data_IF_067015973651
#
_entry.id   IF_067015973651
#
_cell.length_a   1.000
_cell.length_b   1.000
_cell.length_c   1.000
_cell.angle_alpha   90.00
_cell.angle_beta   90.00
_cell.angle_gamma   90.00
#
_symmetry.space_group_name_H-M   'P 1'
#
loop_
_entity.id
_entity.type
_entity.pdbx_description
1 polymer ?
#
# COMPACT_ATOMS: atom_id res chain seq x y z
N UNK A 1 -15.97 8.95 -20.88
CA UNK A 1 -14.72 9.88 -21.25
C UNK A 1 -13.40 9.38 -21.48
N UNK A 2 -13.29 10.10 -22.56
CA UNK A 2 -11.90 9.61 -23.05
C UNK A 2 -11.00 9.16 -22.01
N UNK A 3 -10.20 7.26 -22.83
CA UNK A 3 -8.55 7.47 -22.59
C UNK A 3 -8.52 7.45 -24.07
N UNK A 4 -7.34 8.57 -24.26
CA UNK A 4 -6.96 9.25 -25.38
C UNK A 4 -5.44 7.85 -25.87
N UNK A 5 -5.41 7.41 -26.80
CA UNK A 5 -4.73 6.76 -26.84
C UNK A 5 -3.64 7.74 -27.78
N UNK A 6 -2.43 7.38 -26.86
CA UNK A 6 -1.54 8.63 -28.20
C UNK A 6 -0.26 6.87 -28.58
N UNK A 7 -0.72 6.70 -30.15
CA UNK A 7 0.25 6.55 -30.80
C UNK A 7 1.06 7.13 -31.50
N UNK A 8 2.41 7.04 -30.86
CA UNK A 8 3.55 7.35 -31.49
C UNK A 8 3.61 6.74 -33.01
N UNK A 9 3.42 6.47 -34.39
CA UNK A 9 3.98 5.93 -35.17
C UNK A 9 4.78 6.99 -36.01
N UNK A 10 6.03 7.08 -35.62
CA UNK A 10 6.85 7.69 -36.34
C UNK A 10 7.17 6.42 -37.50
N UNK A 11 6.96 7.17 -38.86
CA UNK A 11 7.14 6.28 -39.86
C UNK A 11 7.87 7.05 -40.50
N UNK A 12 9.55 6.47 -39.97
CA UNK A 12 10.40 6.91 -41.29
C UNK A 12 10.31 6.11 -42.06
N UNK A 13 10.13 6.88 -44.07
CA UNK A 13 9.88 6.20 -45.38
C UNK A 13 11.62 5.80 -45.38
N UNK A 14 11.88 4.99 -44.81
CA UNK A 14 12.94 4.45 -45.28
C UNK A 14 13.32 3.75 -46.79
N UNK A 15 13.42 5.01 -47.77
CA UNK A 15 13.52 4.54 -49.20
C UNK A 15 14.69 3.58 -49.86
N UNK A 16 13.95 2.84 -50.19
CA UNK A 16 14.88 1.31 -50.42
C UNK A 16 15.39 2.01 -52.10
N UNK A 17 16.51 1.34 -52.66
CA UNK A 17 17.07 1.73 -53.69
C UNK A 17 16.84 0.73 -54.65
N UNK A 18 16.16 1.16 -55.70
CA UNK A 18 15.47 0.56 -56.75
C UNK A 18 16.49 -0.86 -57.05
N UNK A 19 16.20 -2.10 -57.62
CA UNK A 19 16.94 -2.77 -58.03
C UNK A 19 17.44 -2.92 -59.56
N UNK A 20 18.73 -3.02 -59.66
CA UNK A 20 19.37 -2.53 -61.36
C UNK A 20 18.43 -3.57 -62.76
N UNK A 21 18.26 -2.93 -63.37
CA UNK A 21 17.63 -3.93 -64.75
C UNK A 21 18.19 -5.07 -65.13
N UNK A 22 17.51 -6.14 -65.47
CA UNK A 22 17.63 -7.08 -65.65
C UNK A 22 18.39 -7.37 -67.13
N UNK A 23 19.45 -7.53 -67.56
CA UNK A 23 19.98 -7.62 -68.75
C UNK A 23 19.73 -9.10 -69.16
N UNK A 24 18.41 -9.03 -70.28
CA UNK A 24 17.98 -10.28 -70.79
C UNK A 24 19.18 -10.66 -71.98
N UNK A 25 19.86 -11.59 -71.55
CA UNK A 25 20.64 -12.45 -73.12
C UNK A 25 21.41 -13.54 -72.46
N UNK A 26 21.09 -14.62 -73.35
CA UNK A 26 22.02 -15.74 -73.50
C UNK A 26 21.83 -16.74 -73.06
N UNK A 27 21.35 -18.29 -73.81
CA UNK A 27 20.95 -19.54 -72.80
C UNK A 27 22.61 -19.29 -72.16
N UNK A 28 22.58 -19.59 -70.60
CA UNK A 28 24.07 -20.52 -70.45
C UNK A 28 23.72 -21.90 -70.49
N UNK A 29 25.13 -22.27 -70.63
CA UNK A 29 25.15 -23.81 -70.65
C UNK A 29 24.60 -24.97 -69.57
N UNK A 30 23.67 -25.61 -69.94
CA UNK A 30 23.24 -26.48 -69.31
C UNK A 30 24.02 -27.21 -67.92
N UNK A 31 24.99 -27.01 -68.01
CA UNK A 31 26.07 -27.81 -66.77
C UNK A 31 26.34 -26.53 -65.50
N UNK A 32 26.24 -24.99 -66.18
CA UNK A 32 26.88 -24.03 -65.10
C UNK A 32 25.62 -23.70 -64.43
N UNK A 33 24.29 -23.67 -65.60
CA UNK A 33 22.92 -23.12 -64.39
C UNK A 33 22.78 -24.38 -63.00
N UNK A 34 22.99 -25.50 -64.13
CA UNK A 34 22.67 -27.14 -62.87
C UNK A 34 23.33 -26.90 -61.78
N UNK A 35 24.83 -26.62 -61.72
CA UNK A 35 25.46 -26.78 -61.04
C UNK A 35 25.33 -25.09 -59.79
N UNK A 36 25.01 -23.79 -60.40
CA UNK A 36 24.05 -23.09 -59.89
C UNK A 36 23.13 -23.39 -58.90
N UNK A 37 22.13 -24.12 -59.37
CA UNK A 37 21.00 -24.42 -58.71
C UNK A 37 21.54 -25.53 -57.72
N UNK A 38 22.32 -26.55 -58.12
CA UNK A 38 22.78 -27.35 -56.70
C UNK A 38 23.07 -26.44 -55.62
N UNK A 39 23.86 -25.25 -55.98
CA UNK A 39 24.40 -24.25 -55.14
C UNK A 39 23.64 -23.44 -54.31
N UNK A 40 22.45 -23.13 -55.02
CA UNK A 40 21.39 -22.48 -54.40
C UNK A 40 20.31 -22.99 -53.68
N UNK A 41 20.57 -24.81 -54.38
CA UNK A 41 19.36 -25.70 -53.30
C UNK A 41 19.79 -26.30 -52.22
N UNK A 42 21.29 -25.99 -52.40
CA UNK A 42 22.31 -26.42 -51.34
C UNK A 42 22.12 -25.53 -49.84
N UNK A 43 22.11 -23.98 -50.47
CA UNK A 43 22.21 -22.83 -49.92
C UNK A 43 20.66 -22.87 -49.02
N UNK A 44 19.74 -23.19 -49.62
CA UNK A 44 18.14 -23.07 -49.43
C UNK A 44 17.72 -24.27 -48.56
N UNK A 45 18.81 -24.92 -48.48
CA UNK A 45 18.38 -26.49 -47.33
C UNK A 45 19.08 -26.14 -46.13
N UNK A 46 20.03 -25.92 -46.58
CA UNK A 46 20.89 -24.74 -45.27
C UNK A 46 19.77 -24.40 -44.05
N UNK A 47 19.27 -23.30 -44.78
CA UNK A 47 18.13 -21.80 -44.47
C UNK A 47 17.03 -23.05 -43.89
N UNK A 48 16.50 -24.00 -44.39
CA UNK A 48 15.68 -24.89 -44.04
C UNK A 48 15.89 -25.25 -42.53
N UNK A 49 16.96 -25.95 -42.45
CA UNK A 49 17.27 -26.85 -41.36
C UNK A 49 17.80 -25.54 -40.29
N UNK A 50 18.16 -24.65 -40.61
CA UNK A 50 18.22 -23.18 -39.28
C UNK A 50 17.35 -22.78 -39.21
N UNK A 51 15.93 -22.54 -39.72
CA UNK A 51 14.82 -22.55 -39.82
C UNK A 51 14.17 -23.25 -38.68
N UNK A 52 14.01 -25.05 -38.72
CA UNK A 52 13.39 -25.94 -38.42
C UNK A 52 14.33 -26.21 -36.90
N UNK A 53 15.62 -26.01 -36.42
CA UNK A 53 16.24 -25.76 -35.50
C UNK A 53 15.52 -24.86 -34.81
N UNK A 54 15.84 -23.29 -35.04
CA UNK A 54 15.41 -22.12 -34.89
C UNK A 54 13.96 -22.63 -33.84
N UNK A 55 12.60 -22.95 -34.55
CA UNK A 55 11.40 -23.63 -34.60
C UNK A 55 11.52 -24.17 -33.40
N UNK A 56 12.55 -25.38 -33.08
CA UNK A 56 12.40 -26.68 -32.28
C UNK A 56 12.96 -26.04 -30.70
N UNK A 57 13.78 -25.24 -31.14
CA UNK A 57 14.54 -24.16 -30.05
C UNK A 57 13.44 -23.15 -29.29
N UNK A 58 12.71 -22.58 -29.82
CA UNK A 58 12.04 -21.73 -29.95
C UNK A 58 10.40 -22.28 -29.02
N UNK A 59 10.19 -23.68 -29.42
CA UNK A 59 8.98 -24.69 -29.00
C UNK A 59 9.41 -25.16 -27.42
N UNK A 60 10.61 -25.55 -27.71
CA UNK A 60 11.16 -26.17 -26.48
C UNK A 60 11.36 -24.91 -25.16
N UNK A 61 11.47 -23.45 -25.44
CA UNK A 61 11.66 -22.62 -24.24
C UNK A 61 10.69 -21.99 -24.02
N UNK A 62 9.39 -21.94 -25.34
CA UNK A 62 7.86 -22.15 -24.63
C UNK A 62 7.49 -23.31 -23.96
N UNK A 63 7.86 -24.08 -24.09
CA UNK A 63 7.43 -25.20 -23.49
C UNK A 63 7.96 -25.19 -21.69
N UNK A 64 8.80 -25.21 -21.89
CA UNK A 64 9.47 -24.53 -20.72
C UNK A 64 9.12 -23.58 -19.59
N UNK A 65 8.78 -22.45 -20.51
CA UNK A 65 8.49 -21.31 -19.76
C UNK A 65 7.14 -21.79 -19.18
N UNK A 66 5.94 -22.15 -20.68
CA UNK A 66 4.65 -22.82 -19.93
C UNK A 66 4.93 -23.71 -18.45
N UNK A 67 5.47 -25.07 -18.50
CA UNK A 67 5.61 -25.35 -17.12
C UNK A 67 6.39 -24.56 -16.20
N UNK A 68 7.31 -23.67 -15.93
CA UNK A 68 7.38 -23.22 -14.82
C UNK A 68 6.25 -22.14 -14.91
N UNK A 69 5.05 -21.34 -15.76
CA UNK A 69 4.04 -21.01 -15.13
C UNK A 69 2.92 -21.81 -14.62
N UNK A 70 2.81 -22.95 -14.83
CA UNK A 70 2.00 -24.04 -14.06
C UNK A 70 2.54 -24.08 -12.86
N UNK A 71 3.96 -24.58 -12.66
CA UNK A 71 4.52 -24.66 -11.20
C UNK A 71 4.41 -23.35 -10.63
N UNK A 72 4.34 -22.82 -10.76
CA UNK A 72 4.07 -20.95 -10.31
C UNK A 72 2.75 -21.00 -9.96
N UNK A 73 1.65 -21.09 -10.72
CA UNK A 73 0.25 -21.62 -10.53
C UNK A 73 -0.30 -22.53 -9.36
N UNK A 74 0.63 -23.62 -9.73
CA UNK A 74 -0.35 -24.61 -8.55
C UNK A 74 0.67 -24.65 -6.74
N UNK A 75 2.09 -23.73 -6.90
CA UNK A 75 2.20 -23.34 -5.86
C UNK A 75 1.38 -21.93 -5.39
N UNK A 76 0.67 -21.46 -5.97
CA UNK A 76 -0.35 -20.03 -5.67
C UNK A 76 -1.34 -20.85 -5.27
N UNK A 77 -1.75 -21.75 -5.39
CA UNK A 77 -2.53 -22.59 -5.51
C UNK A 77 -2.90 -22.93 -4.06
N UNK A 78 -1.86 -23.86 -3.92
CA UNK A 78 -1.47 -24.75 -2.75
C UNK A 78 -1.43 -23.62 -1.58
N UNK A 79 -0.98 -22.62 -1.56
CA UNK A 79 -0.56 -21.40 -0.57
C UNK A 79 -2.15 -20.99 -0.43
N UNK A 80 -3.04 -20.86 -1.34
CA UNK A 80 -3.89 -20.36 -1.24
C UNK A 80 -5.20 -21.12 -0.42
N UNK A 81 -4.50 -22.85 -0.31
CA UNK A 81 -5.86 -23.56 -0.05
C UNK A 81 -5.29 -23.94 1.49
N UNK A 82 -3.96 -23.53 1.57
CA UNK A 82 -3.29 -24.00 2.56
C UNK A 82 -3.46 -22.61 4.12
N UNK A 83 -3.67 -21.61 3.39
CA UNK A 83 -4.09 -20.78 4.07
C UNK A 83 -5.62 -20.38 4.49
N UNK A 84 -6.19 -21.29 3.52
CA UNK A 84 -7.92 -20.91 3.67
C UNK A 84 -8.08 -22.07 4.62
N UNK A 85 -7.66 -23.35 4.65
CA UNK A 85 -7.53 -24.32 5.62
C UNK A 85 -7.21 -23.57 6.71
N UNK A 86 -6.25 -22.95 7.26
CA UNK A 86 -5.53 -22.60 8.29
C UNK A 86 -6.49 -21.51 8.86
N UNK A 87 -7.23 -20.74 7.69
CA UNK A 87 -8.21 -19.80 8.09
C UNK A 87 -9.39 -19.76 8.72
N UNK A 88 -10.25 -21.21 8.23
CA UNK A 88 -11.29 -22.30 8.47
C UNK A 88 -11.20 -22.66 9.84
N UNK A 89 -9.80 -23.26 9.88
CA UNK A 89 -9.40 -24.07 11.45
C UNK A 89 -9.88 -22.37 12.65
N UNK A 90 -9.06 -21.68 12.34
CA UNK A 90 -9.35 -20.46 13.53
C UNK A 90 -10.40 -19.71 13.34
N UNK A 91 -11.08 -19.65 12.23
CA UNK A 91 -12.48 -19.13 12.80
C UNK A 91 -13.32 -20.15 13.14
N UNK A 92 -13.33 -21.60 13.59
CA UNK A 92 -14.49 -22.16 14.26
C UNK A 92 -13.29 -22.62 15.86
N UNK A 93 -12.39 -22.06 15.84
CA UNK A 93 -11.86 -21.95 17.07
C UNK A 93 -11.85 -20.96 17.43
N UNK A 94 -12.05 -19.65 16.92
CA UNK A 94 -12.97 -18.57 17.30
C UNK A 94 -14.01 -18.45 17.97
N UNK A 95 -14.86 -19.22 16.54
CA UNK A 95 -16.51 -19.17 16.97
C UNK A 95 -17.31 -20.36 18.26
N UNK A 96 -16.28 -21.13 18.65
CA UNK A 96 -16.00 -21.86 19.52
C UNK A 96 -15.65 -21.15 20.71
N UNK A 97 -15.28 -19.98 21.11
CA UNK A 97 -14.42 -19.40 22.23
C UNK A 97 -15.52 -18.45 21.97
N UNK A 98 -16.09 -17.61 21.07
CA UNK A 98 -17.12 -16.68 20.99
C UNK A 98 -18.41 -16.87 21.53
N UNK A 99 -19.05 -18.40 20.65
CA UNK A 99 -19.93 -18.97 21.82
C UNK A 99 -19.88 -19.79 23.30
N UNK A 100 -18.52 -20.17 23.91
CA UNK A 100 -18.88 -20.15 24.91
C UNK A 100 -18.51 -18.94 25.68
N UNK A 101 -17.90 -17.97 25.31
CA UNK A 101 -17.84 -16.33 26.33
C UNK A 101 -18.93 -16.07 26.28
N UNK A 102 -20.25 -16.22 24.92
CA UNK A 102 -21.55 -15.44 25.08
C UNK A 102 -22.49 -16.77 25.92
N UNK A 103 -22.19 -17.93 25.80
CA UNK A 103 -22.86 -18.85 26.89
C UNK A 103 -22.62 -18.51 28.45
N UNK A 104 -21.56 -18.26 29.09
CA UNK A 104 -20.77 -17.47 29.97
C UNK A 104 -21.39 -16.38 30.72
N UNK A 105 -21.73 -15.65 29.58
CA UNK A 105 -22.01 -14.04 29.60
C UNK A 105 -23.65 -14.54 29.82
N UNK A 106 -24.30 -15.53 28.82
CA UNK A 106 -25.91 -15.69 29.24
C UNK A 106 -26.19 -15.94 30.84
N UNK A 107 -25.22 -17.17 31.05
CA UNK A 107 -25.42 -17.85 32.55
C UNK A 107 -24.94 -16.54 33.48
N UNK A 108 -23.97 -15.94 33.54
CA UNK A 108 -23.45 -14.65 34.52
C UNK A 108 -24.39 -13.45 34.60
N UNK A 109 -25.18 -12.83 33.47
CA UNK A 109 -26.58 -12.18 33.28
C UNK A 109 -27.71 -13.30 34.05
N UNK A 110 -28.15 -14.21 33.66
CA UNK A 110 -29.17 -14.36 34.74
C UNK A 110 -29.07 -15.18 36.10
N UNK A 111 -27.43 -15.40 36.34
CA UNK A 111 -27.46 -16.15 37.68
C UNK A 111 -27.40 -14.57 38.67
N UNK A 112 -26.95 -13.18 37.86
CA UNK A 112 -27.12 -12.07 38.69
C UNK A 112 -28.51 -11.84 38.53
N UNK A 113 -29.58 -11.73 37.26
CA UNK A 113 -30.57 -11.41 37.19
C UNK A 113 -31.40 -12.41 38.61
N UNK A 114 -31.45 -13.86 38.63
CA UNK A 114 -31.58 -14.32 39.87
C UNK A 114 -31.53 -13.86 41.33
N UNK A 115 -29.98 -13.55 41.09
CA UNK A 115 -29.20 -12.81 42.49
C UNK A 115 -30.04 -11.48 43.08
N UNK A 116 -30.44 -10.35 41.68
CA UNK A 116 -31.13 -9.21 41.51
C UNK A 116 -32.92 -9.36 42.39
N UNK A 117 -33.19 -10.60 41.76
CA UNK A 117 -34.36 -11.39 42.20
C UNK A 117 -34.78 -11.90 43.48
N UNK A 118 -33.65 -12.36 44.20
CA UNK A 118 -33.80 -13.19 45.15
C UNK A 118 -33.43 -12.00 45.88
N UNK A 119 -32.64 -10.81 45.60
CA UNK A 119 -32.45 -10.00 46.57
C UNK A 119 -33.27 -8.61 47.22
N UNK A 120 -34.45 -8.42 45.62
CA UNK A 120 -35.22 -7.66 45.52
C UNK A 120 -36.38 -8.70 46.26
N UNK A 121 -37.11 -9.72 46.43
CA UNK A 121 -37.69 -9.92 47.10
C UNK A 121 -37.25 -10.26 48.53
N UNK A 122 -36.03 -10.61 49.40
CA UNK A 122 -35.49 -10.03 50.15
C UNK A 122 -35.98 -8.47 50.46
N UNK A 123 -35.28 -7.67 49.89
CA UNK A 123 -35.56 -6.32 50.00
C UNK A 123 -37.17 -5.58 50.31
N UNK A 124 -37.85 -6.49 49.31
CA UNK A 124 -39.42 -6.18 49.13
C UNK A 124 -40.18 -6.74 50.77
N UNK A 125 -39.64 -8.35 51.20
CA UNK A 125 -39.90 -8.58 52.75
C UNK A 125 -39.49 -7.69 53.70
N UNK A 126 -38.33 -7.24 53.59
CA UNK A 126 -37.49 -6.17 54.19
C UNK A 126 -38.56 -4.65 54.73
N UNK A 127 -38.52 -3.81 52.88
CA UNK A 127 -39.56 -3.13 53.19
C UNK A 127 -41.01 -2.90 53.31
N UNK A 128 -41.49 -3.99 53.27
CA UNK A 128 -42.79 -4.45 53.97
C UNK A 128 -42.72 -4.22 55.48
N UNK A 129 -41.65 -5.07 55.90
CA UNK A 129 -41.49 -4.68 57.81
C UNK A 129 -40.93 -3.15 58.08
N UNK A 130 -40.59 -2.42 57.12
CA UNK A 130 -39.99 -1.18 57.33
C UNK A 130 -40.88 -0.10 56.98
N UNK A 131 -42.20 -0.20 55.83
CA UNK A 131 -42.82 0.91 55.58
C UNK A 131 -44.21 0.81 56.85
N UNK A 132 -43.86 -0.34 57.68
CA UNK A 132 -44.67 -0.11 58.78
C UNK A 132 -43.92 1.16 59.99
N UNK A 133 -42.91 1.57 59.89
CA UNK A 133 -42.16 2.22 60.63
C UNK A 133 -40.95 3.50 59.40
N UNK A 134 -41.51 4.68 59.61
CA UNK A 134 -41.30 5.84 59.76
C UNK A 134 -40.61 6.45 57.74
N UNK A 135 -41.10 7.45 57.78
CA UNK A 135 -40.99 8.84 56.71
C UNK A 135 -39.64 8.89 57.30
N UNK A 136 -39.01 9.67 56.24
CA UNK A 136 -37.81 10.38 56.19
C UNK A 136 -36.43 10.74 55.24
N UNK A 137 -36.81 11.66 54.46
CA UNK A 137 -35.64 12.68 53.93
C UNK A 137 -34.20 12.16 52.94
N UNK A 138 -33.92 12.14 52.05
CA UNK A 138 -32.62 12.01 51.17
C UNK A 138 -31.45 13.41 51.96
N UNK A 139 -30.31 13.26 51.21
CA UNK A 139 -30.23 14.11 50.16
C UNK A 139 -29.41 13.99 48.65
N UNK A 140 -29.52 14.69 47.53
CA UNK A 140 -28.66 14.47 46.18
C UNK A 140 -27.26 15.29 46.05
N UNK A 141 -26.52 14.09 45.78
CA UNK A 141 -25.91 14.87 44.57
C UNK A 141 -25.02 13.19 43.64
N UNK A 142 -25.05 13.40 42.19
CA UNK A 142 -24.28 12.47 41.93
C UNK A 142 -23.94 13.01 40.83
N UNK A 143 -22.41 13.24 40.46
CA UNK A 143 -22.04 13.26 39.26
C UNK A 143 -21.60 12.55 38.34
N UNK A 144 -22.30 12.34 37.29
CA UNK A 144 -22.04 11.46 35.91
C UNK A 144 -21.33 11.66 35.47
N UNK A 145 -19.58 10.85 35.36
CA UNK A 145 -18.29 10.94 34.51
C UNK A 145 -19.22 10.24 33.35
N UNK A 146 -19.44 10.82 32.12
CA UNK A 146 -19.89 10.25 31.56
C UNK A 146 -18.45 10.37 30.64
N UNK A 147 -17.99 9.07 30.92
CA UNK A 147 -16.51 8.15 29.93
C UNK A 147 -17.40 7.46 28.45
N UNK A 148 -17.36 8.63 27.32
CA UNK A 148 -17.72 7.84 26.06
C UNK A 148 -17.06 6.76 25.20
N UNK A 149 -17.12 5.81 26.22
CA UNK A 149 -16.35 4.25 25.89
C UNK A 149 -17.10 3.79 24.22
N UNK A 150 -16.80 4.57 23.54
CA UNK A 150 -17.71 4.29 22.21
C UNK A 150 -16.38 4.02 20.65
N UNK A 151 -14.91 3.07 21.51
CA UNK A 151 -13.55 2.86 20.83
C UNK A 151 -13.94 1.40 20.21
N UNK A 152 -14.22 1.36 18.88
CA UNK A 152 -13.94 0.21 18.10
C UNK A 152 -13.14 -1.03 18.99
N UNK A 153 -13.80 -2.16 19.51
CA UNK A 153 -12.72 -3.30 19.74
C UNK A 153 -11.07 -3.21 19.17
N UNK A 154 -10.90 -2.70 17.51
CA UNK A 154 -9.69 -2.16 17.23
C UNK A 154 -9.43 -1.24 17.33
N UNK A 155 -10.01 -0.54 17.90
CA UNK A 155 -9.26 0.90 18.49
C UNK A 155 -8.75 0.80 20.09
N UNK A 156 -9.55 0.08 20.78
CA UNK A 156 -9.12 -0.31 22.23
C UNK A 156 -7.91 -1.16 22.08
N UNK A 157 -7.39 -2.27 21.14
CA UNK A 157 -6.47 -3.29 21.27
C UNK A 157 -5.42 -2.08 20.66
N UNK A 158 -5.22 -1.06 19.87
CA UNK A 158 -4.23 0.05 19.17
C UNK A 158 -4.07 0.63 21.04
N UNK A 159 -4.71 0.50 21.23
CA UNK A 159 -4.45 1.83 22.19
C UNK A 159 -4.04 1.00 23.75
N UNK A 160 -3.95 -0.26 23.74
CA UNK A 160 -3.51 -1.24 24.72
C UNK A 160 -2.13 -0.43 25.16
N UNK A 161 -1.91 -0.07 26.78
CA UNK A 161 -1.11 0.33 26.82
C UNK A 161 0.09 -0.60 27.30
N UNK A 162 1.85 -0.45 26.78
CA UNK A 162 2.51 -1.57 26.69
C UNK A 162 2.51 -2.26 28.26
N UNK A 163 2.04 -2.28 28.78
CA UNK A 163 1.73 -3.11 30.29
C UNK A 163 0.84 -3.74 30.14
N UNK A 164 -0.57 -3.14 29.65
CA UNK A 164 -1.62 -4.08 29.51
C UNK A 164 -1.08 -5.41 28.63
N UNK A 165 -0.32 -5.11 27.35
CA UNK A 165 0.28 -5.77 26.50
C UNK A 165 1.21 -7.18 27.40
N UNK A 166 1.92 -6.47 28.18
CA UNK A 166 2.83 -7.72 28.74
C UNK A 166 2.08 -8.81 29.72
N UNK A 167 1.45 -7.88 30.68
CA UNK A 167 0.41 -8.85 31.52
C UNK A 167 -0.52 -9.50 30.69
N UNK A 168 -0.58 -9.57 29.77
CA UNK A 168 -1.85 -10.31 28.82
C UNK A 168 -0.97 -11.28 28.26
N UNK A 169 0.18 -11.22 27.44
CA UNK A 169 1.43 -12.00 27.16
C UNK A 169 1.75 -13.05 28.66
N UNK A 170 2.14 -12.36 30.17
CA UNK A 170 2.71 -13.15 31.36
C UNK A 170 1.32 -13.78 31.72
N UNK A 171 -0.41 -13.79 31.48
CA UNK A 171 -1.25 -14.67 31.60
C UNK A 171 -1.33 -15.57 30.52
N UNK A 172 -0.88 -15.07 29.21
CA UNK A 172 -0.86 -16.39 28.23
C UNK A 172 -0.30 -17.35 28.39
N UNK A 173 1.26 -16.96 29.12
CA UNK A 173 2.45 -17.74 28.85
C UNK A 173 1.86 -18.61 30.25
N UNK A 174 1.46 -18.42 31.30
CA UNK A 174 1.17 -18.83 32.36
C UNK A 174 0.11 -20.10 32.20
N UNK A 175 -1.04 -19.76 30.89
CA UNK A 175 -1.80 -20.63 30.70
C UNK A 175 -1.30 -21.90 29.61
N UNK A 176 -0.77 -21.60 29.12
CA UNK A 176 0.16 -22.28 28.20
C UNK A 176 1.14 -23.19 29.12
N UNK A 177 2.14 -22.71 29.96
CA UNK A 177 3.38 -23.06 30.51
C UNK A 177 2.46 -23.63 31.38
N UNK A 178 1.73 -25.24 31.61
CA UNK A 178 1.59 -25.69 32.79
C UNK A 178 3.00 -25.96 33.65
N UNK A 179 2.32 -26.16 35.36
CA UNK A 179 3.63 -26.35 36.45
C UNK A 179 3.48 -27.67 35.90
N UNK A 180 4.87 -28.63 36.19
CA UNK A 180 5.00 -29.58 35.96
C UNK A 180 4.87 -30.39 37.40
N UNK A 181 3.94 -31.45 36.82
CA UNK A 181 3.54 -32.37 38.60
C UNK A 181 3.93 -33.51 38.14
N UNK A 182 5.67 -33.51 39.17
CA UNK A 182 6.67 -34.65 38.62
C UNK A 182 6.28 -35.85 39.70
N UNK A 183 5.39 -35.26 41.02
CA UNK A 183 5.94 -35.87 42.24
C UNK A 183 5.40 -37.15 42.00
N UNK A 184 5.50 -38.42 43.03
CA UNK A 184 5.05 -39.98 42.70
C UNK A 184 4.74 -40.21 41.09
N UNK A 185 5.76 -40.11 39.86
CA UNK A 185 5.70 -40.64 38.95
C UNK A 185 6.54 -41.63 38.79
N UNK A 186 6.41 -43.11 38.00
CA UNK A 186 6.88 -43.82 38.19
C UNK A 186 8.08 -44.03 36.76
N UNK A 187 8.90 -44.46 36.84
CA UNK A 187 10.47 -44.29 36.19
C UNK A 187 9.74 -44.11 34.65
N UNK A 188 9.13 -45.46 34.29
CA UNK A 188 8.33 -44.83 32.69
C UNK A 188 7.51 -44.31 32.43
N UNK A 189 6.67 -43.33 33.62
CA UNK A 189 5.88 -42.71 33.45
C UNK A 189 6.62 -40.79 33.21
N UNK A 190 7.91 -41.27 33.84
CA UNK A 190 8.74 -39.89 33.83
C UNK A 190 9.56 -39.88 32.28
N UNK A 191 10.28 -41.32 31.63
CA UNK A 191 10.24 -41.47 30.57
C UNK A 191 9.41 -40.82 29.24
N UNK A 192 8.34 -41.19 29.77
CA UNK A 192 7.38 -41.09 28.74
C UNK A 192 7.09 -39.39 28.45
N UNK A 193 7.06 -38.76 30.09
CA UNK A 193 6.27 -37.62 30.44
C UNK A 193 7.74 -36.41 29.72
N UNK A 194 9.14 -37.02 29.72
CA UNK A 194 10.25 -36.18 28.79
C UNK A 194 10.39 -36.47 27.84
N UNK A 195 9.71 -37.35 26.99
CA UNK A 195 9.82 -37.31 25.48
C UNK A 195 8.35 -36.63 24.86
N UNK A 196 7.33 -36.50 25.77
CA UNK A 196 6.39 -35.37 25.67
C UNK A 196 6.84 -34.09 25.65
N UNK A 197 7.45 -33.95 26.23
CA UNK A 197 7.98 -32.47 26.15
C UNK A 197 8.92 -31.85 25.30
N UNK A 198 9.90 -33.17 24.92
CA UNK A 198 10.80 -33.13 24.04
C UNK A 198 10.13 -32.79 22.53
N UNK A 199 9.03 -33.52 22.47
CA UNK A 199 8.46 -33.70 21.01
C UNK A 199 7.57 -32.18 21.05
N UNK A 200 7.19 -31.41 22.14
CA UNK A 200 6.81 -30.36 22.25
C UNK A 200 7.57 -29.09 21.91
N UNK A 201 8.89 -29.42 22.68
CA UNK A 201 10.22 -28.02 22.41
C UNK A 201 9.92 -28.12 21.08
N UNK A 202 10.30 -29.32 20.33
CA UNK A 202 10.87 -29.54 19.11
C UNK A 202 9.39 -28.35 18.37
N UNK A 203 8.08 -28.79 18.35
CA UNK A 203 7.29 -28.14 17.28
C UNK A 203 7.09 -26.67 17.71
N UNK A 204 7.40 -26.19 19.05
CA UNK A 204 7.30 -24.82 19.16
C UNK A 204 8.40 -24.23 18.46
N UNK A 205 9.62 -24.81 18.56
CA UNK A 205 11.00 -24.15 17.87
C UNK A 205 10.98 -23.71 16.39
N UNK A 206 9.82 -25.26 15.71
CA UNK A 206 9.81 -24.77 14.02
C UNK A 206 8.67 -23.68 14.19
N UNK A 207 7.86 -23.70 14.70
CA UNK A 207 7.01 -22.85 14.68
C UNK A 207 7.39 -21.47 14.86
N UNK A 208 8.54 -21.21 16.22
CA UNK A 208 9.04 -19.94 16.07
C UNK A 208 9.72 -19.73 15.30
N UNK A 209 10.59 -20.56 14.33
CA UNK A 209 11.27 -19.97 13.17
C UNK A 209 10.35 -19.56 12.28
N UNK A 210 9.42 -20.45 11.64
CA UNK A 210 8.06 -19.85 10.52
C UNK A 210 7.91 -18.07 11.28
N UNK A 211 7.69 -18.25 12.10
CA UNK A 211 7.09 -16.46 12.83
C UNK A 211 8.17 -15.33 12.50
N UNK A 212 9.46 -16.08 12.61
CA UNK A 212 10.42 -15.03 12.64
C UNK A 212 11.23 -14.94 11.50
N UNK A 213 11.08 -15.92 10.37
CA UNK A 213 10.91 -15.64 8.80
C UNK A 213 10.22 -14.88 8.33
N UNK A 214 8.76 -15.30 8.62
CA UNK A 214 7.30 -14.57 8.68
C UNK A 214 7.96 -13.16 8.58
N UNK A 215 8.42 -12.62 9.83
CA UNK A 215 8.40 -11.23 10.66
C UNK A 215 9.23 -10.52 9.81
N UNK A 216 10.61 -11.42 8.89
CA UNK A 216 11.81 -10.81 8.46
C UNK A 216 10.64 -10.21 7.40
N UNK A 217 10.75 -11.30 6.66
CA UNK A 217 9.49 -10.72 5.10
C UNK A 217 8.42 -9.88 5.20
N UNK A 218 7.84 -9.49 6.17
CA UNK A 218 6.96 -8.11 6.38
C UNK A 218 7.95 -6.94 7.09
N UNK A 219 9.12 -6.83 7.86
CA UNK A 219 9.92 -5.88 7.73
C UNK A 219 10.01 -5.30 6.70
N UNK A 220 10.50 -6.81 5.39
CA UNK A 220 11.31 -5.88 3.97
C UNK A 220 10.06 -5.45 3.48
N UNK A 221 9.25 -5.98 3.40
CA UNK A 221 7.80 -5.45 2.40
C UNK A 221 7.45 -4.26 3.34
N UNK A 222 7.33 -3.93 4.35
CA UNK A 222 7.38 -2.48 5.02
C UNK A 222 8.78 -1.20 4.59
N UNK A 223 9.77 -1.99 4.80
CA UNK A 223 10.73 -1.16 4.59
C UNK A 223 10.81 -0.65 2.81
N UNK A 224 10.47 -1.65 1.98
CA UNK A 224 9.99 -1.22 0.44
C UNK A 224 8.67 -0.11 0.98
N UNK A 225 8.14 -0.27 1.39
CA UNK A 225 6.76 0.44 1.53
C UNK A 225 6.90 1.66 1.93
N UNK A 226 7.73 1.63 2.51
CA UNK A 226 8.21 3.53 3.20
C UNK A 226 9.24 4.44 2.11
N UNK A 227 10.50 3.20 1.64
CA UNK A 227 10.96 3.75 0.17
C UNK A 227 9.82 4.36 -0.74
N UNK A 228 9.01 3.61 -1.56
CA UNK A 228 7.90 3.83 -2.31
C UNK A 228 7.02 5.28 -1.89
N UNK A 229 7.12 4.99 -0.49
CA UNK A 229 5.76 6.21 -0.19
C UNK A 229 6.68 7.62 0.26
N UNK A 230 8.14 7.43 0.17
CA UNK A 230 9.15 8.78 0.34
C UNK A 230 9.42 9.20 -1.38
N UNK A 231 9.58 7.89 -2.17
CA UNK A 231 9.65 9.10 -3.92
C UNK A 231 8.43 9.10 -4.57
N UNK A 232 7.04 8.70 -3.55
CA UNK A 232 5.93 9.96 -4.16
C UNK A 232 5.99 10.78 -3.40
N UNK A 233 6.36 11.01 -2.05
CA UNK A 233 6.36 12.73 -1.54
C UNK A 233 7.05 13.35 -2.12
N UNK A 234 8.58 12.70 -2.93
CA UNK A 234 9.72 13.48 -3.67
C UNK A 234 9.26 14.04 -4.82
N UNK A 235 8.53 13.38 -5.56
CA UNK A 235 7.85 13.35 -6.89
C UNK A 235 7.22 14.53 -6.92
N UNK A 236 6.05 14.08 -5.73
CA UNK A 236 5.08 14.92 -5.38
C UNK A 236 5.56 16.33 -4.74
N UNK A 237 6.41 16.69 -3.79
CA UNK A 237 7.40 17.73 -3.65
C UNK A 237 7.91 18.68 -5.34
N UNK A 238 8.68 17.66 -6.05
CA UNK A 238 9.15 18.34 -7.04
C UNK A 238 7.94 19.06 -8.53
N UNK A 239 6.76 18.32 -8.30
CA UNK A 239 5.70 18.42 -9.14
C UNK A 239 4.93 19.84 -8.71
N UNK A 240 5.04 20.18 -6.89
CA UNK A 240 4.51 21.33 -6.70
C UNK A 240 5.95 22.56 -6.88
N UNK A 241 7.00 22.45 -7.27
CA UNK A 241 8.03 23.31 -7.07
C UNK A 241 8.91 23.71 -5.98
N UNK A 242 8.61 22.68 -4.92
CA UNK A 242 9.40 22.69 -3.53
C UNK A 242 10.45 21.38 -3.50
N UNK A 243 11.70 21.52 -3.10
CA UNK A 243 12.40 21.19 -2.47
C UNK A 243 11.86 19.44 -2.46
N UNK A 244 12.71 18.35 -2.99
CA UNK A 244 12.78 16.59 -2.93
C UNK A 244 12.42 16.57 -1.96
N UNK A 245 12.74 17.33 -0.51
CA UNK A 245 12.40 16.37 0.66
C UNK A 245 11.28 17.45 1.93
N UNK A 246 11.04 18.30 1.35
CA UNK A 246 10.34 19.07 1.89
C UNK A 246 8.94 18.48 2.48
N UNK A 247 8.53 17.97 1.58
CA UNK A 247 7.34 16.75 2.26
C UNK A 247 7.74 15.46 2.93
N UNK A 248 9.19 15.08 3.33
CA UNK A 248 9.74 13.97 4.07
C UNK A 248 9.99 13.98 5.50
N UNK A 249 10.11 15.25 5.48
CA UNK A 249 10.47 16.19 7.13
C UNK A 249 9.42 16.04 7.94
N UNK A 250 9.37 15.55 9.17
CA UNK A 250 8.60 15.40 10.58
C UNK A 250 7.46 16.61 10.57
N UNK A 251 7.97 18.19 9.82
CA UNK A 251 6.94 19.16 9.60
C UNK A 251 6.62 19.48 7.88
N UNK A 252 5.07 19.69 8.40
CA UNK A 252 4.98 19.78 6.88
C UNK A 252 5.82 21.45 6.48
N UNK A 253 6.13 21.49 4.64
CA UNK A 253 6.75 22.08 4.33
C UNK A 253 6.20 23.73 4.35
N UNK A 254 7.62 24.57 4.64
CA UNK A 254 7.36 26.13 5.18
C UNK A 254 6.74 26.38 3.38
N UNK A 255 5.48 27.31 4.01
CA UNK A 255 4.67 27.87 2.93
C UNK A 255 5.77 29.10 2.50
N UNK A 256 5.74 29.91 1.22
CA UNK A 256 6.57 30.84 0.79
C UNK A 256 5.59 31.77 0.63
N UNK A 257 5.79 32.42 1.53
CA UNK A 257 4.37 33.68 1.45
C UNK A 257 4.71 34.94 0.75
N UNK A 258 5.84 35.23 0.52
CA UNK A 258 6.41 35.78 -0.75
C UNK A 258 6.95 35.20 -2.54
N UNK A 259 7.22 36.04 -3.54
CA UNK A 259 8.24 34.98 -4.64
C UNK A 259 8.91 35.45 -4.37
N UNK A 260 10.29 34.53 -5.04
CA UNK A 260 11.66 34.49 -5.35
C UNK A 260 11.81 36.01 -6.12
N UNK A 261 10.88 36.21 -6.77
CA UNK A 261 11.00 37.54 -7.94
C UNK A 261 10.36 38.86 -7.46
N UNK A 262 9.64 38.81 -6.13
CA UNK A 262 9.07 39.67 -5.51
C UNK A 262 10.45 41.06 -4.77
N UNK A 263 11.33 40.40 -4.33
CA UNK A 263 12.40 40.89 -3.93
C UNK A 263 13.13 41.64 -4.87
N UNK A 264 12.98 42.28 -6.21
CA UNK A 264 14.21 43.27 -6.39
C UNK A 264 13.94 44.67 -5.67
N UNK A 265 15.50 44.42 -4.89
CA UNK A 265 15.75 45.65 -3.97
C UNK A 265 15.26 46.87 -5.25
N UNK A 266 14.43 47.96 -5.05
CA UNK A 266 14.38 49.18 -6.12
C UNK A 266 15.27 50.08 -5.57
N UNK A 267 16.28 49.79 -7.10
CA UNK A 267 17.31 50.63 -7.15
C UNK A 267 17.20 52.32 -7.35
N UNK A 268 16.05 52.85 -7.23
CA UNK A 268 15.31 54.14 -7.28
C UNK A 268 15.76 54.62 -5.87
N UNK A 269 15.87 55.81 -6.12
CA UNK A 269 16.82 56.97 -5.37
C UNK A 269 14.96 56.86 -4.07
N UNK A 270 15.12 57.28 -2.68
CA UNK A 270 14.36 57.64 -1.87
C UNK A 270 13.78 59.31 -2.54
N UNK A 271 14.22 59.81 -3.05
CA UNK A 271 13.45 60.90 -3.66
C UNK A 271 12.75 60.74 -4.21
N UNK A 272 13.01 59.70 -5.68
CA UNK A 272 12.15 58.97 -6.88
C UNK A 272 11.80 58.44 -6.41
N UNK A 273 11.44 57.39 -5.07
CA UNK A 273 10.43 56.88 -4.88
C UNK A 273 8.98 57.66 -4.09
N UNK A 274 9.59 58.38 -3.52
CA UNK A 274 8.71 59.80 -2.68
C UNK A 274 7.75 60.33 -3.79
N UNK A 275 8.45 60.88 -4.76
CA UNK A 275 7.79 61.42 -6.14
C UNK A 275 6.73 60.82 -6.52
N UNK A 276 7.42 59.01 -7.06
CA UNK A 276 6.42 58.26 -7.11
C UNK A 276 4.99 57.81 -6.44
N UNK A 277 5.12 58.11 -5.02
CA UNK A 277 3.84 58.38 -4.45
C UNK A 277 3.37 59.61 -3.96
N UNK A 278 4.15 60.74 -4.37
CA UNK A 278 2.97 61.70 -4.50
C UNK A 278 2.66 61.85 -5.92
N UNK A 279 2.39 61.29 -6.49
CA UNK A 279 0.97 61.50 -7.87
C UNK A 279 2.45 61.29 -8.96
N UNK A 280 3.61 61.17 -8.89
CA UNK A 280 4.94 60.70 -10.37
C UNK A 280 4.01 59.57 -10.73
N UNK A 281 3.40 58.41 -10.43
CA UNK A 281 2.84 57.05 -11.07
C UNK A 281 1.93 57.37 -11.47
N UNK A 282 1.09 58.87 -11.16
CA UNK A 282 -0.49 58.88 -12.30
C UNK A 282 0.48 59.48 -13.28
N UNK A 283 1.63 60.28 -13.31
CA UNK A 283 2.66 61.12 -14.31
C UNK A 283 2.81 60.18 -15.68
N UNK A 284 3.50 59.04 -14.79
CA UNK A 284 4.25 57.71 -15.76
C UNK A 284 3.08 57.30 -15.95
N UNK A 285 2.32 56.66 -15.63
CA UNK A 285 1.18 56.29 -16.41
C UNK A 285 0.62 56.74 -17.51
N UNK A 286 0.11 58.20 -17.28
CA UNK A 286 -0.52 59.23 -18.13
C UNK A 286 0.40 59.26 -19.43
N UNK A 287 1.93 59.42 -19.21
CA UNK A 287 3.06 59.63 -20.15
C UNK A 287 2.73 58.10 -20.84
N UNK A 288 3.24 57.17 -20.32
CA UNK A 288 2.97 55.81 -21.06
C UNK A 288 1.88 55.35 -21.86
N UNK A 289 0.56 56.11 -21.41
CA UNK A 289 -0.65 56.18 -21.96
C UNK A 289 -0.51 56.93 -23.49
N UNK A 290 -0.32 58.21 -23.06
CA UNK A 290 -0.07 58.71 -24.58
C UNK A 290 1.26 58.33 -25.29
N UNK A 291 2.07 58.03 -24.83
CA UNK A 291 3.19 57.35 -25.37
C UNK A 291 2.45 55.94 -26.81
N UNK A 292 1.78 55.52 -26.17
CA UNK A 292 1.20 54.04 -26.42
C UNK A 292 -0.04 54.54 -27.51
N UNK A 293 -0.32 55.60 -27.24
CA UNK A 293 -1.27 56.29 -28.23
C UNK A 293 -0.52 56.96 -29.35
N UNK A 294 -0.15 57.69 -29.19
CA UNK A 294 0.99 58.67 -30.23
C UNK A 294 1.99 57.40 -31.07
N UNK A 295 2.16 56.19 -30.73
CA UNK A 295 2.77 55.00 -31.31
C UNK A 295 1.70 54.73 -32.55
N UNK A 296 0.38 53.73 -31.41
CA UNK A 296 -0.98 53.50 -32.21
C UNK A 296 -1.56 54.31 -33.52
N UNK A 297 -1.39 55.61 -33.44
CA UNK A 297 -2.14 56.62 -34.36
C UNK A 297 -0.41 56.71 -35.19
N UNK A 298 0.64 57.04 -34.94
CA UNK A 298 1.55 56.98 -35.88
C UNK A 298 1.66 55.76 -37.00
N UNK A 299 1.47 54.63 -36.39
CA UNK A 299 1.06 53.36 -37.18
C UNK A 299 -0.42 53.37 -37.35
N UNK A 300 -1.38 53.96 -37.46
CA UNK A 300 -2.83 54.54 -38.28
C UNK A 300 -2.39 55.18 -39.03
N UNK A 301 -1.94 56.51 -39.06
CA UNK A 301 -1.67 57.14 -39.91
C UNK A 301 -0.56 57.25 -41.00
N UNK A 302 0.23 55.61 -40.74
CA UNK A 302 1.46 55.46 -41.85
C UNK A 302 0.57 54.29 -42.64
N UNK A 303 -0.58 54.22 -42.37
CA UNK A 303 -1.34 52.78 -42.95
C UNK A 303 -1.84 53.29 -44.36
N UNK A 304 -1.29 53.00 -45.33
CA UNK A 304 -1.96 53.50 -46.70
C UNK A 304 -3.16 53.32 -46.74
N UNK A 305 -4.33 54.29 -47.27
CA UNK A 305 -5.71 53.98 -47.32
C UNK A 305 -5.59 53.45 -48.79
N UNK A 306 -6.02 52.25 -48.79
CA UNK A 306 -6.49 51.19 -49.71
C UNK A 306 -7.85 51.55 -50.38
N UNK A 307 -7.56 52.33 -51.43
CA UNK A 307 -8.74 52.56 -52.36
C UNK A 307 -9.42 51.43 -52.74
#
# INVERSE_FOLDING_TARGET
>A
MSDEEDVYSDSEEETAPEPPPKKEGEGGDPEFVKRQEAKTSALDEQLKEYIAEWRKQRSKEEDELKKLKEKQAKRKVMRADEEKRMAERKKQEEERRQREVEEKKQRDIEEKRRRLEEAEKKRQAMMSALKDQGKGKGPNFIVSKKTDMNLSSAQIERNKTKEQLEEEKKISLSIRIKPLSIDNLSIDKLRAKAQELWDQIVKLETEKYDLEERQKRQDYDLKELKERQKQQLRHKALKKGLDPEALTGKYPPKIQVASKYERRVDTRSYDDKKKLFEGGWETLLSESSEKNWKNKYENFTKRNRSE
#
